data_IF_397317157374
#
_entry.id   IF_397317157374
#
_cell.length_a   1.000
_cell.length_b   1.000
_cell.length_c   1.000
_cell.angle_alpha   90.00
_cell.angle_beta   90.00
_cell.angle_gamma   90.00
#
_symmetry.space_group_name_H-M   'P 1'
#
loop_
_entity.id
_entity.type
_entity.pdbx_description
1 polymer ?
#
# COMPACT_ATOMS: atom_id res chain seq x y z
N UNK A 1 -3.79 3.93 32.98
CA UNK A 1 -4.39 3.22 32.25
C UNK A 1 -3.70 2.68 31.17
N UNK A 2 -3.76 0.94 30.86
CA UNK A 2 -3.27 0.00 29.86
C UNK A 2 -3.46 0.20 29.05
N UNK A 3 -3.39 0.88 27.98
CA UNK A 3 -3.65 0.20 26.18
C UNK A 3 -3.68 -1.09 26.01
N UNK A 4 -4.80 -1.66 25.30
CA UNK A 4 -4.64 -2.33 24.41
C UNK A 4 -4.69 -2.11 23.12
N UNK A 5 -3.69 -2.33 22.50
CA UNK A 5 -3.83 -2.48 20.97
C UNK A 5 -4.08 -3.83 20.40
N UNK A 6 -4.90 -3.56 19.57
CA UNK A 6 -5.36 -5.37 18.57
C UNK A 6 -4.89 -4.94 17.41
N UNK A 7 -4.13 -6.05 16.78
CA UNK A 7 -3.41 -6.50 15.58
C UNK A 7 -3.21 -4.66 15.18
N UNK A 8 -1.31 -4.67 15.95
CA UNK A 8 -0.72 -2.93 15.73
C UNK A 8 -0.06 -2.97 14.14
N UNK A 9 -0.49 -1.93 13.78
CA UNK A 9 -0.23 -1.50 12.18
C UNK A 9 1.09 -1.44 12.22
N UNK A 10 1.40 -0.74 12.55
CA UNK A 10 3.31 -0.11 12.63
C UNK A 10 3.86 -1.28 13.60
N UNK A 11 5.32 -1.15 12.30
CA UNK A 11 6.54 -1.62 13.51
C UNK A 11 7.32 -0.35 14.07
N UNK A 12 8.00 -1.06 15.10
CA UNK A 12 8.65 0.00 15.36
C UNK A 12 9.74 0.87 14.75
N UNK A 13 10.47 1.85 14.96
CA UNK A 13 11.47 2.54 14.82
C UNK A 13 12.87 1.73 14.52
N UNK A 14 13.10 0.55 15.31
CA UNK A 14 14.04 -0.18 14.95
C UNK A 14 13.81 -0.83 13.79
N UNK A 15 13.16 -0.99 13.13
CA UNK A 15 12.77 -1.83 12.00
C UNK A 15 12.88 -0.90 11.02
N UNK A 16 12.00 0.43 11.35
CA UNK A 16 12.47 1.37 10.17
C UNK A 16 13.36 1.34 9.98
N UNK A 17 14.20 1.59 11.07
CA UNK A 17 15.93 2.47 10.95
C UNK A 17 16.86 1.30 10.12
N UNK A 18 16.51 -0.59 10.21
CA UNK A 18 17.38 -1.51 9.68
C UNK A 18 16.68 -1.34 8.44
N UNK A 19 15.58 -1.71 8.32
CA UNK A 19 14.93 -1.17 6.20
C UNK A 19 15.36 0.08 5.80
N UNK A 20 15.79 1.27 6.43
CA UNK A 20 16.17 2.23 6.28
C UNK A 20 18.41 1.95 5.40
N UNK A 21 18.20 1.42 6.21
CA UNK A 21 20.04 1.59 6.10
C UNK A 21 20.26 0.75 5.52
N UNK A 22 20.13 -0.67 5.46
CA UNK A 22 19.98 -1.55 4.93
C UNK A 22 19.49 -1.88 3.38
N UNK A 23 19.25 -0.57 2.78
CA UNK A 23 18.90 -0.65 1.64
C UNK A 23 19.75 0.43 0.46
N UNK A 24 20.91 0.57 1.53
CA UNK A 24 21.86 1.19 0.91
C UNK A 24 23.28 0.04 0.33
N UNK A 25 23.78 0.47 -0.98
CA UNK A 25 24.81 -0.25 -1.09
C UNK A 25 26.05 -0.67 -0.61
N UNK A 26 26.05 0.44 0.17
CA UNK A 26 27.43 -0.05 1.46
C UNK A 26 27.33 0.53 2.47
N UNK A 27 26.27 -0.12 3.00
CA UNK A 27 26.02 -0.19 4.39
C UNK A 27 25.95 -1.15 4.80
N UNK A 28 26.74 -1.41 5.93
CA UNK A 28 26.46 -2.85 6.54
C UNK A 28 26.04 -2.73 8.12
N UNK A 29 24.81 -2.98 8.53
CA UNK A 29 23.90 -2.74 10.06
C UNK A 29 24.18 -3.55 10.85
N UNK A 30 24.68 -3.07 12.02
CA UNK A 30 25.06 -4.17 13.38
C UNK A 30 24.09 -4.15 14.40
N UNK A 31 22.56 -4.68 14.15
CA UNK A 31 21.45 -4.58 14.97
C UNK A 31 22.21 -5.38 16.39
N UNK A 32 22.01 -4.25 17.44
CA UNK A 32 22.37 -4.36 18.78
C UNK A 32 20.73 -4.70 19.59
N UNK A 33 20.91 -6.33 19.12
CA UNK A 33 19.65 -7.05 19.38
C UNK A 33 19.30 -8.65 19.77
N UNK A 34 18.23 -8.93 20.51
CA UNK A 34 18.61 -10.05 21.64
C UNK A 34 17.92 -11.39 20.06
N UNK A 35 18.12 -12.37 19.88
CA UNK A 35 17.73 -13.74 19.41
C UNK A 35 16.08 -13.57 19.04
N UNK A 36 15.69 -13.52 17.78
CA UNK A 36 14.56 -13.07 17.50
C UNK A 36 14.11 -12.11 17.00
N UNK A 37 14.40 -10.64 17.65
CA UNK A 37 13.75 -9.00 17.28
C UNK A 37 14.87 -9.11 15.70
N UNK A 38 16.15 -9.34 15.87
CA UNK A 38 17.17 -9.28 14.27
C UNK A 38 16.56 -10.47 13.49
N UNK A 39 15.91 -11.84 14.08
CA UNK A 39 15.23 -12.42 12.93
C UNK A 39 14.22 -12.10 12.02
N UNK A 40 13.05 -11.89 13.05
CA UNK A 40 11.96 -10.72 12.81
C UNK A 40 12.27 -9.85 11.37
N UNK A 41 12.78 -8.79 11.57
CA UNK A 41 13.79 -8.00 10.77
C UNK A 41 14.52 -7.94 9.37
N UNK A 42 15.25 -8.85 9.91
CA UNK A 42 16.14 -9.18 8.79
C UNK A 42 16.10 -10.61 8.05
N UNK A 43 15.01 -11.47 8.39
CA UNK A 43 15.32 -13.08 7.50
C UNK A 43 13.42 -12.51 7.24
N UNK A 44 12.28 -13.10 8.37
CA UNK A 44 10.84 -13.35 8.53
C UNK A 44 10.53 -12.58 7.59
N UNK A 45 10.47 -11.63 8.46
CA UNK A 45 9.44 -10.29 7.50
C UNK A 45 9.70 -9.51 6.16
N UNK A 46 10.87 -9.45 5.63
CA UNK A 46 11.83 -9.46 4.34
C UNK A 46 11.25 -10.28 3.69
N UNK A 47 11.11 -11.95 3.94
CA UNK A 47 10.71 -12.76 2.84
C UNK A 47 9.08 -12.05 2.72
N UNK A 48 8.29 -11.52 3.57
CA UNK A 48 7.05 -11.70 2.98
C UNK A 48 6.89 -10.09 2.69
N UNK A 49 7.06 -9.02 3.12
CA UNK A 49 7.07 -7.94 2.49
C UNK A 49 8.07 -7.50 1.11
N UNK A 50 8.79 -8.33 1.19
CA UNK A 50 9.80 -7.71 -0.01
C UNK A 50 10.11 -9.13 -0.54
N UNK A 51 9.94 -10.30 -0.49
CA UNK A 51 10.74 -11.37 -0.65
C UNK A 51 12.07 -11.92 -0.70
N UNK A 52 12.72 -11.34 0.01
CA UNK A 52 14.05 -11.38 0.45
C UNK A 52 14.06 -12.17 1.48
N UNK A 53 14.73 -13.94 1.18
CA UNK A 53 15.28 -14.13 2.34
C UNK A 53 15.77 -14.05 3.45
N UNK A 54 16.83 -13.07 3.27
CA UNK A 54 17.82 -12.69 4.51
C UNK A 54 17.90 -11.66 3.73
N UNK A 55 18.33 -10.46 4.98
CA UNK A 55 19.52 -9.32 4.55
C UNK A 55 20.71 -9.56 4.78
N UNK A 56 21.68 -9.54 3.51
CA UNK A 56 22.96 -9.80 3.58
C UNK A 56 23.62 -8.64 4.20
N UNK A 57 23.35 -8.01 4.59
CA UNK A 57 24.55 -6.17 5.03
C UNK A 57 23.48 -6.49 6.37
N UNK A 58 23.51 -6.91 7.17
CA UNK A 58 22.39 -7.30 8.80
C UNK A 58 23.64 -8.31 9.45
N UNK A 59 23.95 -7.93 10.51
CA UNK A 59 24.55 -8.87 11.67
C UNK A 59 23.94 -8.17 13.43
N UNK A 60 23.83 -9.40 13.74
CA UNK A 60 22.80 -9.10 15.36
C UNK A 60 23.92 -8.81 16.07
N UNK A 61 23.82 -8.40 17.43
CA UNK A 61 24.96 -8.84 18.61
C UNK A 61 24.40 -10.15 19.13
N UNK A 62 23.02 -10.46 19.06
CA UNK A 62 22.38 -12.13 19.55
C UNK A 62 22.51 -11.66 21.12
N UNK A 63 21.89 -10.88 21.77
CA UNK A 63 22.21 -10.26 23.07
C UNK A 63 21.58 -11.57 23.84
N UNK A 64 21.80 -12.44 24.91
CA UNK A 64 21.75 -13.30 26.18
C UNK A 64 21.41 -12.59 27.82
N UNK A 65 20.86 -13.42 27.88
CA UNK A 65 20.44 -13.18 29.66
C UNK A 65 21.79 -12.28 30.27
N UNK A 66 23.24 -12.81 29.92
CA UNK A 66 23.87 -12.44 30.44
C UNK A 66 24.24 -11.03 30.06
N UNK A 67 24.47 -10.35 28.99
CA UNK A 67 24.34 -9.16 28.47
C UNK A 67 23.05 -8.32 29.30
N UNK A 68 21.49 -8.57 29.17
CA UNK A 68 20.66 -8.00 30.14
C UNK A 68 20.75 -7.53 31.53
N UNK A 69 21.23 -9.13 32.34
CA UNK A 69 21.39 -8.67 33.59
C UNK A 69 22.64 -8.34 34.27
N UNK A 70 23.73 -8.07 33.77
CA UNK A 70 25.36 -7.50 34.78
C UNK A 70 25.81 -7.15 33.54
N UNK A 71 26.20 -7.63 32.15
CA UNK A 71 27.26 -7.06 31.21
C UNK A 71 26.90 -6.18 30.38
N UNK A 72 25.64 -5.51 29.96
CA UNK A 72 25.06 -4.56 29.17
C UNK A 72 25.67 -5.19 28.05
N UNK A 73 24.97 -3.85 27.05
CA UNK A 73 25.20 -4.73 25.58
C UNK A 73 26.84 -4.40 25.21
N UNK A 74 27.06 -3.18 25.10
CA UNK A 74 27.97 -2.83 24.89
C UNK A 74 29.78 -3.41 24.23
N UNK A 75 29.91 -4.85 24.84
CA UNK A 75 31.14 -5.67 24.88
C UNK A 75 30.64 -6.23 23.59
N UNK A 76 29.61 -7.14 23.37
CA UNK A 76 29.00 -7.55 22.42
C UNK A 76 28.82 -6.39 21.24
N UNK A 77 28.86 -5.10 21.13
CA UNK A 77 29.11 -4.55 19.51
C UNK A 77 30.35 -4.41 19.35
N UNK A 78 31.28 -4.02 20.72
CA UNK A 78 32.43 -4.04 20.01
C UNK A 78 32.62 -5.65 19.81
N UNK A 79 32.86 -6.70 19.89
CA UNK A 79 33.43 -7.98 19.24
C UNK A 79 33.26 -7.65 17.76
N UNK A 80 31.26 -7.54 17.63
CA UNK A 80 31.00 -7.61 16.47
C UNK A 80 31.99 -6.79 15.43
N UNK A 81 32.18 -4.92 15.63
CA UNK A 81 32.67 -4.28 15.24
C UNK A 81 34.07 -4.86 14.91
N UNK A 82 34.71 -5.32 15.98
CA UNK A 82 35.93 -5.67 15.78
C UNK A 82 36.20 -6.86 14.40
N UNK A 83 35.17 -7.78 14.80
CA UNK A 83 34.63 -9.22 13.10
C UNK A 83 34.70 -8.61 12.29
N UNK A 84 33.90 -7.05 11.90
CA UNK A 84 33.63 -6.59 10.97
C UNK A 84 34.61 -5.78 10.54
N UNK A 85 35.47 -5.61 10.05
CA UNK A 85 37.18 -4.53 10.35
C UNK A 85 37.10 -4.53 9.40
N UNK A 86 37.32 -5.77 8.29
CA UNK A 86 37.81 -6.07 7.03
C UNK A 86 36.25 -5.88 6.07
N UNK A 87 35.20 -5.35 6.58
CA UNK A 87 34.41 -5.50 5.91
C UNK A 87 34.28 -3.55 5.38
N UNK A 88 34.27 -3.42 3.49
CA UNK A 88 34.69 -2.74 2.92
C UNK A 88 33.24 -1.45 3.41
N UNK A 89 32.04 -2.13 3.81
CA UNK A 89 30.97 -1.62 3.92
C UNK A 89 30.74 -0.36 5.28
N UNK A 90 29.99 0.93 5.02
CA UNK A 90 30.29 2.04 6.42
C UNK A 90 29.12 1.00 7.47
N UNK A 91 29.80 0.82 8.18
CA UNK A 91 29.23 0.31 9.61
C UNK A 91 28.33 1.09 10.16
N UNK A 92 26.98 0.99 10.49
CA UNK A 92 25.89 1.55 11.77
C UNK A 92 25.44 0.51 12.35
N UNK A 93 25.63 0.97 13.75
CA UNK A 93 25.15 0.19 14.72
C UNK A 93 24.11 0.85 14.80
N UNK A 94 22.56 -0.22 15.25
CA UNK A 94 21.40 0.06 15.76
C UNK A 94 20.84 -0.26 16.57
N UNK A 95 20.21 0.17 17.66
CA UNK A 95 19.45 -0.29 18.98
C UNK A 95 18.28 -0.55 18.60
N UNK A 96 18.04 -2.09 18.66
CA UNK A 96 16.52 -2.57 19.44
C UNK A 96 15.75 -1.60 20.86
N UNK A 97 15.02 -2.21 21.09
CA UNK A 97 13.78 -1.46 22.34
C UNK A 97 14.60 -2.37 23.43
N UNK A 98 15.13 -3.76 23.16
CA UNK A 98 15.84 -4.39 24.36
C UNK A 98 16.99 -3.51 24.70
N UNK A 99 18.32 -3.56 23.87
CA UNK A 99 19.54 -2.79 23.69
C UNK A 99 18.94 -1.46 24.22
N UNK A 100 18.15 -0.88 24.47
CA UNK A 100 18.07 0.57 24.90
C UNK A 100 16.98 0.73 26.17
N UNK A 101 16.77 -0.80 26.58
CA UNK A 101 16.44 -1.06 28.42
C UNK A 101 17.41 -1.43 29.21
N UNK A 102 18.45 -2.27 28.26
CA UNK A 102 19.80 -2.56 28.84
C UNK A 102 20.76 -1.37 29.55
N UNK A 103 20.66 -0.47 28.27
CA UNK A 103 21.78 0.81 28.53
C UNK A 103 23.02 0.73 28.21
N UNK A 104 23.88 1.29 27.57
CA UNK A 104 24.93 1.58 26.96
C UNK A 104 25.24 2.50 26.65
N UNK A 105 26.68 3.00 26.79
CA UNK A 105 27.19 3.94 26.30
C UNK A 105 27.81 4.18 24.65
N UNK A 106 27.05 3.24 23.68
CA UNK A 106 27.28 2.83 22.51
C UNK A 106 27.56 3.99 21.88
N UNK A 107 27.49 5.09 21.74
CA UNK A 107 28.30 6.47 20.77
C UNK A 107 29.80 6.92 21.68
N UNK A 108 29.63 6.79 22.75
CA UNK A 108 30.83 7.07 23.50
C UNK A 108 31.92 5.74 23.42
N UNK A 109 31.78 4.52 23.31
CA UNK A 109 31.76 3.52 22.87
C UNK A 109 32.74 3.59 21.66
N UNK A 110 32.04 3.86 20.49
CA UNK A 110 32.64 4.02 19.33
C UNK A 110 33.06 4.95 18.55
N UNK A 111 32.56 6.48 19.13
CA UNK A 111 33.96 7.39 19.77
C UNK A 111 34.97 7.04 19.67
N UNK A 112 35.09 6.48 20.63
CA UNK A 112 36.54 6.15 21.53
C UNK A 112 37.55 5.38 20.84
N UNK A 113 36.90 3.76 20.38
CA UNK A 113 37.57 2.74 19.52
C UNK A 113 37.65 2.55 18.20
N UNK A 114 36.62 2.91 17.69
CA UNK A 114 35.97 2.89 16.50
C UNK A 114 35.32 4.29 15.43
N UNK A 115 36.11 5.24 15.67
CA UNK A 115 35.40 6.86 15.00
C UNK A 115 34.65 6.48 13.78
N UNK A 116 34.99 5.67 12.95
CA UNK A 116 34.07 5.81 11.77
C UNK A 116 32.97 4.59 11.77
N UNK A 117 32.52 4.08 12.77
CA UNK A 117 31.42 3.62 13.04
C UNK A 117 29.69 4.20 13.35
N UNK A 118 28.94 4.52 12.82
CA UNK A 118 27.88 5.38 13.48
C UNK A 118 27.04 4.26 14.13
N UNK A 119 26.44 5.02 14.85
CA UNK A 119 25.34 4.75 15.96
C UNK A 119 24.07 5.50 15.93
N UNK A 120 22.88 4.81 15.58
CA UNK A 120 21.46 5.10 15.54
C UNK A 120 21.14 4.67 16.75
N UNK A 121 20.65 5.03 17.80
CA UNK A 121 19.58 5.16 18.79
C UNK A 121 18.05 5.00 18.01
N UNK A 122 17.49 4.27 17.82
CA UNK A 122 16.42 3.95 17.00
C UNK A 122 15.26 4.56 17.64
N UNK A 123 15.13 4.71 19.04
CA UNK A 123 13.51 5.23 19.67
C UNK A 123 12.59 4.02 19.88
N UNK A 124 13.35 2.55 20.05
CA UNK A 124 12.37 1.98 18.87
C UNK A 124 11.02 1.70 20.00
N UNK A 125 10.66 1.99 21.57
CA UNK A 125 9.75 1.85 21.91
C UNK A 125 9.34 3.36 22.34
N UNK A 126 9.96 4.72 21.91
CA UNK A 126 8.67 6.06 21.92
C UNK A 126 8.28 6.55 20.28
N UNK A 127 8.68 5.28 19.07
CA UNK A 127 8.54 6.08 17.77
C UNK A 127 8.49 4.96 16.99
N UNK A 128 6.95 4.84 16.10
CA UNK A 128 6.53 3.99 15.03
C UNK A 128 7.35 3.72 13.93
N UNK A 129 6.88 2.71 13.07
CA UNK A 129 7.89 3.04 11.95
C UNK A 129 8.11 4.10 10.87
N UNK A 130 7.10 5.21 10.85
CA UNK A 130 7.07 6.17 9.75
C UNK A 130 7.82 7.07 10.27
N UNK A 131 7.93 7.43 11.87
CA UNK A 131 8.26 8.31 12.44
C UNK A 131 9.82 7.81 12.78
N UNK A 132 10.24 6.68 12.60
CA UNK A 132 11.73 5.98 12.76
C UNK A 132 12.12 6.32 11.48
N UNK A 133 11.93 6.18 9.98
CA UNK A 133 12.06 6.02 8.53
C UNK A 133 12.12 7.62 8.88
N UNK A 134 11.54 8.64 8.78
CA UNK A 134 11.82 9.92 8.42
C UNK A 134 13.14 10.40 9.45
N UNK A 135 13.28 10.21 10.84
CA UNK A 135 14.53 10.43 11.03
C UNK A 135 15.55 9.74 10.94
N UNK A 136 15.41 8.69 10.71
CA UNK A 136 16.83 7.75 9.55
C UNK A 136 17.15 7.92 8.78
N UNK A 137 16.74 9.16 7.77
CA UNK A 137 16.78 9.58 6.77
C UNK A 137 17.28 10.62 6.75
N UNK A 138 16.70 11.53 7.39
CA UNK A 138 17.55 12.91 8.59
C UNK A 138 18.92 12.57 9.16
N UNK A 139 18.67 11.66 9.45
CA UNK A 139 20.36 11.18 10.06
C UNK A 139 21.31 11.49 9.26
N UNK A 140 20.81 10.21 8.45
CA UNK A 140 21.64 9.63 7.46
C UNK A 140 22.59 11.08 6.43
N UNK A 141 21.44 11.71 6.49
CA UNK A 141 21.62 13.31 5.51
C UNK A 141 22.76 13.83 6.45
N UNK A 142 22.11 13.74 7.76
CA UNK A 142 23.15 15.36 9.17
C UNK A 142 24.74 14.51 8.95
N UNK A 143 24.80 13.26 9.24
CA UNK A 143 26.13 12.33 9.25
C UNK A 143 27.20 12.88 7.68
N UNK A 144 26.12 12.33 6.71
CA UNK A 144 27.34 12.04 5.47
C UNK A 144 26.95 13.53 4.59
N UNK A 145 26.16 14.35 4.52
CA UNK A 145 25.93 15.25 3.89
C UNK A 145 27.58 16.08 4.11
N UNK A 146 28.10 16.95 2.82
CA UNK A 146 29.36 17.79 2.49
C UNK A 146 28.73 19.16 2.59
N UNK A 147 29.74 19.90 3.84
CA UNK A 147 29.36 21.28 3.40
C UNK A 147 29.92 22.20 2.85
N UNK A 148 29.71 21.54 1.53
CA UNK A 148 29.90 22.30 0.05
C UNK A 148 28.19 22.78 -0.23
N UNK A 149 28.50 24.13 -0.67
CA UNK A 149 27.09 24.44 -1.15
C UNK A 149 26.43 23.77 -2.68
N UNK A 150 25.27 23.85 -2.60
CA UNK A 150 24.20 22.82 -3.66
C UNK A 150 24.43 23.24 -4.81
N UNK A 151 25.18 22.91 -5.57
CA UNK A 151 25.96 23.32 -7.48
C UNK A 151 24.62 22.23 -7.94
N UNK A 152 23.82 23.10 -8.48
CA UNK A 152 22.41 22.35 -9.07
C UNK A 152 22.61 22.25 -10.57
N UNK A 153 22.18 21.34 -10.86
CA UNK A 153 22.11 20.44 -12.07
C UNK A 153 21.15 20.21 -12.80
N UNK A 154 20.61 21.08 -13.73
CA UNK A 154 19.16 20.76 -14.50
C UNK A 154 19.02 19.55 -15.12
N UNK A 155 18.05 19.56 -15.06
CA UNK A 155 17.14 18.49 -15.94
C UNK A 155 16.94 17.42 -14.94
N UNK A 156 17.53 17.47 -13.21
CA UNK A 156 17.85 16.20 -12.73
C UNK A 156 16.68 16.17 -11.56
N UNK A 157 16.36 14.76 -11.08
CA UNK A 157 15.19 14.35 -10.17
C UNK A 157 16.00 13.44 -9.28
N UNK A 158 15.72 14.19 -7.69
CA UNK A 158 16.01 12.94 -6.67
C UNK A 158 14.95 12.23 -6.31
N UNK A 159 14.70 11.10 -5.89
CA UNK A 159 13.04 10.06 -5.43
C UNK A 159 13.49 10.02 -4.00
N UNK A 160 12.97 10.52 -3.19
CA UNK A 160 13.42 10.05 -1.68
C UNK A 160 11.91 9.72 -1.57
N UNK A 161 12.17 8.16 -0.32
CA UNK A 161 11.10 7.90 0.14
C UNK A 161 11.25 6.13 0.02
N UNK A 162 11.92 5.48 -1.07
CA UNK A 162 11.52 3.78 -1.19
C UNK A 162 12.52 3.11 -0.23
N UNK A 163 12.48 2.08 0.34
CA UNK A 163 13.34 1.58 1.37
C UNK A 163 12.29 0.28 1.12
N UNK A 164 13.34 -0.95 2.00
CA UNK A 164 12.40 -2.23 2.04
C UNK A 164 11.33 -2.12 3.25
N UNK A 165 10.08 -3.04 3.06
CA UNK A 165 9.08 -2.48 3.80
C UNK A 165 7.98 -1.61 3.35
N UNK A 166 7.95 -1.25 2.33
CA UNK A 166 7.04 -0.21 1.36
C UNK A 166 6.20 -0.90 0.68
N UNK A 167 5.02 -0.93 0.94
CA UNK A 167 4.03 -1.75 0.48
C UNK A 167 3.84 -1.33 -1.24
N UNK A 168 4.08 -2.12 -2.08
CA UNK A 168 4.00 -1.67 -3.48
C UNK A 168 5.29 -1.15 -4.34
N UNK A 169 6.12 -0.54 -3.15
CA UNK A 169 7.38 0.16 -3.75
C UNK A 169 7.86 -0.05 -4.83
N UNK A 170 8.32 -1.49 -5.22
CA UNK A 170 9.34 -1.85 -6.56
C UNK A 170 8.06 -1.62 -8.15
N UNK A 171 7.21 -1.48 -8.19
CA UNK A 171 6.20 -1.08 -9.21
C UNK A 171 5.70 0.53 -9.05
N UNK A 172 5.26 0.67 -8.22
CA UNK A 172 5.27 2.52 -7.99
C UNK A 172 6.21 3.20 -8.52
N UNK A 173 7.97 2.97 -7.61
CA UNK A 173 9.24 3.42 -8.13
C UNK A 173 9.39 3.46 -9.62
N UNK A 174 9.03 2.54 -10.50
CA UNK A 174 9.19 1.88 -11.55
C UNK A 174 8.33 3.17 -12.61
N UNK A 175 7.45 3.64 -11.64
CA UNK A 175 5.90 4.25 -12.78
C UNK A 175 6.74 5.55 -12.49
N UNK A 176 7.21 5.94 -11.40
CA UNK A 176 7.59 7.36 -10.69
C UNK A 176 8.94 8.08 -12.03
N UNK A 177 9.62 6.78 -12.18
CA UNK A 177 11.24 6.94 -12.95
C UNK A 177 10.45 6.81 -13.94
N UNK A 178 9.86 6.35 -14.60
CA UNK A 178 8.92 7.01 -15.54
C UNK A 178 8.08 8.06 -15.92
N UNK A 179 7.34 8.24 -15.45
CA UNK A 179 6.94 9.68 -15.59
C UNK A 179 7.98 11.06 -15.48
N UNK A 180 9.24 10.58 -14.73
CA UNK A 180 10.24 11.96 -14.56
C UNK A 180 10.53 11.43 -15.98
N UNK A 181 10.66 10.47 -16.48
CA UNK A 181 11.91 10.76 -17.73
C UNK A 181 10.60 10.68 -18.94
N UNK A 182 9.75 10.64 -18.70
CA UNK A 182 8.41 11.50 -19.72
C UNK A 182 8.62 12.71 -19.85
N UNK A 183 8.62 13.15 -18.73
CA UNK A 183 8.83 14.44 -18.86
C UNK A 183 10.41 15.21 -19.54
N UNK A 184 11.05 14.14 -19.69
CA UNK A 184 12.46 14.84 -20.11
C UNK A 184 13.84 15.42 -19.54
N UNK A 185 13.32 14.60 -18.06
CA UNK A 185 14.12 14.79 -16.96
C UNK A 185 15.19 13.58 -16.80
N UNK A 186 15.93 13.48 -15.68
CA UNK A 186 16.92 12.20 -15.50
C UNK A 186 16.92 12.50 -14.03
N UNK A 187 16.53 10.61 -13.84
CA UNK A 187 16.44 10.25 -12.40
C UNK A 187 18.19 10.36 -11.59
N UNK A 188 17.96 10.95 -10.79
CA UNK A 188 19.90 11.41 -10.63
C UNK A 188 19.89 10.52 -9.79
N UNK A 189 19.21 10.16 -8.17
CA UNK A 189 19.04 9.24 -7.51
C UNK A 189 17.96 9.06 -6.87
N UNK A 190 18.26 7.58 -6.36
CA UNK A 190 16.67 7.15 -5.59
C UNK A 190 17.52 6.78 -4.24
N UNK A 191 16.79 7.21 -3.51
CA UNK A 191 16.89 7.44 -2.07
C UNK A 191 16.27 7.29 -0.48
N UNK A 192 16.77 6.00 -0.24
CA UNK A 192 18.06 5.40 -0.01
C UNK A 192 17.97 3.82 -0.92
N UNK A 193 16.91 4.18 -1.20
CA UNK A 193 17.53 2.35 -1.92
C UNK A 193 17.42 2.65 -3.38
N UNK A 194 18.89 2.23 -3.69
CA UNK A 194 20.04 2.25 -4.96
C UNK A 194 20.66 3.36 -4.51
N UNK A 195 20.82 3.65 -3.22
CA UNK A 195 21.82 4.86 -3.27
C UNK A 195 22.90 4.30 -2.93
N UNK A 196 24.03 5.09 -2.56
CA UNK A 196 25.69 4.54 -1.73
C UNK A 196 25.63 6.05 -0.32
N UNK A 197 26.34 6.09 0.41
CA UNK A 197 26.34 7.20 0.95
C UNK A 197 26.96 8.05 0.49
N UNK A 198 27.99 7.95 -0.40
CA UNK A 198 28.31 9.24 -1.63
C UNK A 198 27.33 9.75 -2.05
N UNK A 199 25.97 9.39 -2.58
CA UNK A 199 25.13 9.44 -3.27
C UNK A 199 24.70 10.77 -1.83
N UNK A 200 24.08 10.98 -0.84
CA UNK A 200 23.47 11.37 0.38
C UNK A 200 23.67 12.80 0.53
N UNK A 201 24.82 13.39 0.10
CA UNK A 201 25.22 14.14 -0.08
C UNK A 201 24.68 15.47 -1.80
N UNK A 202 25.13 14.33 -2.59
CA UNK A 202 24.54 14.50 -3.86
C UNK A 202 22.97 15.24 -4.14
N UNK A 203 22.17 14.39 -3.26
CA UNK A 203 20.75 14.81 -3.13
C UNK A 203 20.23 16.72 -3.66
N UNK A 204 21.26 17.53 -2.68
CA UNK A 204 20.95 18.42 -2.50
C UNK A 204 21.33 19.15 -3.86
N UNK A 205 21.91 18.85 -5.16
CA UNK A 205 22.52 18.59 -6.65
C UNK A 205 21.43 19.16 -7.46
N UNK A 206 20.31 17.50 -7.21
CA UNK A 206 19.02 17.76 -8.17
C UNK A 206 18.37 19.12 -7.92
N UNK A 207 17.76 19.34 -9.12
CA UNK A 207 16.92 20.37 -9.23
C UNK A 207 15.58 20.14 -8.65
N UNK A 208 14.67 18.73 -8.55
CA UNK A 208 13.93 18.76 -7.95
C UNK A 208 13.84 17.77 -7.69
N UNK A 209 13.28 17.38 -6.22
CA UNK A 209 13.15 16.29 -5.07
C UNK A 209 11.70 16.01 -5.34
N UNK A 210 11.31 14.79 -5.54
CA UNK A 210 10.01 13.53 -5.50
C UNK A 210 10.32 13.11 -4.59
N UNK A 211 9.10 13.07 -3.41
CA UNK A 211 8.68 12.38 -2.39
C UNK A 211 7.96 11.35 -2.23
N UNK A 212 8.00 10.22 -2.51
CA UNK A 212 7.44 8.88 -2.62
C UNK A 212 5.84 9.06 -1.60
N UNK A 213 6.40 9.12 -0.44
CA UNK A 213 5.37 8.66 0.58
C UNK A 213 4.99 9.70 1.59
N UNK A 214 3.67 9.97 1.82
CA UNK A 214 3.14 11.06 2.74
C UNK A 214 3.42 11.09 4.30
N UNK A 215 3.76 9.46 4.63
CA UNK A 215 4.25 9.55 6.29
C UNK A 215 5.46 9.54 6.02
N UNK A 216 6.95 9.49 5.44
CA UNK A 216 7.91 10.31 5.92
C UNK A 216 8.78 10.74 4.72
N UNK A 217 10.09 11.18 4.70
CA UNK A 217 10.79 11.81 3.46
C UNK A 217 10.79 13.42 3.62
N UNK A 218 9.58 13.73 3.86
CA UNK A 218 9.41 15.33 4.05
C UNK A 218 10.60 15.99 4.67
N UNK A 219 11.03 15.31 5.94
CA UNK A 219 11.95 15.97 6.79
C UNK A 219 12.95 16.32 5.93
N UNK A 220 13.41 15.35 5.69
CA UNK A 220 15.33 15.11 4.80
C UNK A 220 14.70 15.82 3.53
N UNK A 221 13.26 16.27 2.58
CA UNK A 221 13.21 16.98 1.68
C UNK A 221 13.39 18.54 1.95
N UNK A 222 12.64 18.55 3.02
CA UNK A 222 12.81 20.04 3.35
C UNK A 222 14.01 21.18 4.04
N UNK A 223 14.69 20.13 4.37
CA UNK A 223 16.09 19.72 4.62
C UNK A 223 16.86 20.22 3.45
N UNK A 224 17.20 19.28 2.45
CA UNK A 224 17.70 20.34 1.20
C UNK A 224 17.27 21.31 0.92
N UNK A 225 16.31 21.70 1.05
CA UNK A 225 15.97 23.21 0.17
C UNK A 225 15.79 23.08 -0.93
N UNK A 226 15.40 22.10 -2.09
CA UNK A 226 14.62 21.93 -3.67
C UNK A 226 13.00 21.70 -3.53
N UNK A 227 12.53 21.69 -4.22
CA UNK A 227 11.10 22.56 -5.02
C UNK A 227 10.98 20.60 -4.98
N UNK A 228 9.80 20.66 -4.06
CA UNK A 228 9.33 19.15 -3.58
C UNK A 228 8.18 18.79 -4.19
N UNK A 229 7.76 17.50 -5.11
CA UNK A 229 6.48 17.30 -5.14
C UNK A 229 6.61 15.94 -4.47
N UNK A 230 5.49 16.13 -4.44
CA UNK A 230 4.91 14.22 -4.12
C UNK A 230 4.61 13.16 -5.49
N UNK A 231 4.68 12.08 -5.03
CA UNK A 231 4.61 10.82 -5.84
C UNK A 231 3.05 11.25 -6.21
N UNK A 232 2.87 11.14 -7.68
CA UNK A 232 0.91 10.97 -7.36
C UNK A 232 0.17 9.96 -7.73
N UNK A 233 -1.03 9.89 -6.89
CA UNK A 233 -2.28 9.31 -6.70
C UNK A 233 -3.52 9.72 -7.50
N UNK A 234 -3.42 9.46 -8.37
CA UNK A 234 -5.26 9.57 -9.69
C UNK A 234 -4.61 10.02 -10.36
N UNK A 235 -5.81 10.40 -11.55
CA UNK A 235 -5.97 11.11 -12.90
C UNK A 235 -5.55 12.51 -12.25
N UNK A 236 -6.32 13.29 -12.12
CA UNK A 236 -5.92 14.59 -11.39
C UNK A 236 -4.62 15.04 -11.01
N UNK A 237 -4.18 14.51 -9.91
CA UNK A 237 -3.27 14.75 -9.01
C UNK A 237 -1.81 13.98 -10.26
N UNK A 238 -1.96 13.34 -10.99
CA UNK A 238 -0.59 12.36 -12.16
C UNK A 238 -0.85 13.55 -13.52
N UNK A 239 -1.82 14.59 -13.69
CA UNK A 239 -1.51 15.30 -14.55
C UNK A 239 -1.15 16.39 -14.00
N UNK A 240 -1.14 16.96 -12.78
CA UNK A 240 -0.75 17.86 -12.13
C UNK A 240 0.93 18.03 -11.59
N UNK A 241 1.43 16.30 -11.54
CA UNK A 241 2.29 16.31 -11.02
C UNK A 241 3.83 16.25 -12.27
N UNK A 242 2.67 16.03 -13.53
CA UNK A 242 3.62 16.23 -14.87
C UNK A 242 3.79 17.38 -15.38
N UNK A 243 2.87 18.21 -15.01
CA UNK A 243 2.54 19.39 -15.33
C UNK A 243 3.59 20.40 -14.43
N UNK A 244 3.53 20.16 -13.20
CA UNK A 244 4.18 20.76 -12.01
C UNK A 244 5.77 20.63 -12.08
N UNK A 245 6.13 19.31 -12.38
CA UNK A 245 7.26 18.89 -12.94
C UNK A 245 8.24 19.88 -14.14
N UNK A 246 7.44 19.56 -15.00
CA UNK A 246 7.61 20.09 -16.21
C UNK A 246 7.96 21.86 -16.03
N UNK A 247 7.01 22.56 -15.33
CA UNK A 247 6.81 23.81 -15.08
C UNK A 247 8.52 24.35 -14.10
N UNK A 248 8.48 23.39 -12.88
CA UNK A 248 9.72 23.77 -12.25
C UNK A 248 11.55 23.33 -12.47
N UNK A 249 11.42 22.69 -13.34
CA UNK A 249 12.46 21.97 -14.63
C UNK A 249 12.70 23.12 -15.90
N UNK A 250 11.53 23.65 -16.36
CA UNK A 250 11.64 24.38 -17.56
C UNK A 250 11.54 23.88 -19.05
N UNK A 251 10.64 22.31 -18.07
CA UNK A 251 10.43 21.46 -19.76
C UNK A 251 8.70 21.39 -19.96
N UNK A 252 8.11 22.51 -20.06
CA UNK A 252 6.70 22.62 -20.19
C UNK A 252 6.04 22.09 -21.19
N UNK A 253 7.14 22.18 -22.26
CA UNK A 253 6.47 21.27 -23.71
C UNK A 253 6.65 20.10 -23.70
N UNK A 254 7.92 20.00 -23.17
CA UNK A 254 8.03 18.28 -23.67
C UNK A 254 7.16 17.66 -22.19
N UNK A 255 6.81 18.42 -21.06
CA UNK A 255 6.01 17.50 -20.05
C UNK A 255 4.21 17.39 -20.89
N UNK A 256 3.82 18.63 -21.76
CA UNK A 256 2.81 18.57 -21.96
C UNK A 256 2.60 17.75 -23.48
N UNK A 257 3.75 17.42 -24.12
CA UNK A 257 4.19 16.00 -25.34
C UNK A 257 3.66 15.26 -24.62
N UNK A 258 4.45 14.84 -23.53
CA UNK A 258 4.01 13.29 -22.76
C UNK A 258 3.04 13.31 -22.40
N UNK A 259 2.13 14.50 -21.97
CA UNK A 259 0.82 14.57 -21.29
C UNK A 259 -0.11 13.56 -22.05
N UNK A 260 -0.12 14.67 -23.27
CA UNK A 260 -0.88 14.23 -24.51
C UNK A 260 -0.47 12.73 -25.28
N UNK A 261 0.58 12.42 -25.45
CA UNK A 261 0.97 10.79 -25.61
C UNK A 261 0.26 9.82 -24.27
N UNK A 262 0.03 10.01 -23.10
CA UNK A 262 0.06 9.09 -22.24
C UNK A 262 -1.37 8.63 -22.31
N UNK A 263 -1.98 10.30 -22.76
CA UNK A 263 -3.98 9.95 -23.23
C UNK A 263 -4.05 9.00 -24.22
N UNK A 264 -3.47 9.18 -25.34
CA UNK A 264 -3.26 8.20 -26.45
C UNK A 264 -3.11 6.93 -26.05
N UNK A 265 -1.81 6.42 -24.99
CA UNK A 265 -1.18 5.33 -24.94
C UNK A 265 -1.87 4.67 -23.62
N UNK A 266 -1.47 5.12 -22.50
CA UNK A 266 -0.95 4.35 -21.06
C UNK A 266 -2.79 4.87 -20.55
N UNK A 267 -3.31 5.93 -20.66
CA UNK A 267 -4.70 6.07 -20.65
C UNK A 267 -5.75 5.97 -21.23
N UNK A 268 -5.28 5.42 -22.33
CA UNK A 268 -6.44 4.67 -23.52
C UNK A 268 -7.69 4.23 -22.90
N UNK A 269 -6.87 2.93 -21.73
CA UNK A 269 -7.60 1.55 -21.50
C UNK A 269 -9.11 2.51 -20.64
N UNK A 270 -8.64 3.56 -20.01
CA UNK A 270 -9.69 4.04 -19.12
C UNK A 270 -10.96 4.25 -19.74
N UNK A 271 -10.88 4.89 -21.45
CA UNK A 271 -11.87 5.23 -21.79
C UNK A 271 -12.98 3.76 -22.59
N UNK A 272 -12.16 2.82 -22.18
CA UNK A 272 -12.73 1.36 -22.47
C UNK A 272 -13.34 1.00 -21.24
N UNK A 273 -13.02 0.75 -20.21
CA UNK A 273 -13.14 0.35 -19.15
C UNK A 273 -13.69 1.09 -17.81
N UNK A 274 -13.94 2.25 -18.60
CA UNK A 274 -14.45 3.57 -17.34
C UNK A 274 -15.38 4.02 -17.97
N UNK A 275 -15.41 4.95 -19.45
CA UNK A 275 -16.17 5.34 -20.19
C UNK A 275 -17.58 4.78 -20.94
N UNK A 276 -16.64 3.74 -20.73
CA UNK A 276 -17.44 2.58 -21.59
C UNK A 276 -19.24 2.01 -21.19
N UNK A 277 -19.86 1.22 -21.10
CA UNK A 277 -20.96 0.22 -20.73
C UNK A 277 -20.81 0.15 -19.05
N UNK A 278 -19.38 0.13 -18.96
CA UNK A 278 -19.18 0.00 -17.23
C UNK A 278 -19.22 0.69 -16.35
N UNK A 279 -19.27 2.10 -16.66
CA UNK A 279 -19.02 3.62 -16.24
C UNK A 279 -20.58 3.29 -15.50
N UNK A 280 -21.63 2.81 -15.27
CA UNK A 280 -22.97 2.58 -14.76
C UNK A 280 -22.80 1.66 -13.40
N UNK A 281 -21.69 0.87 -13.62
CA UNK A 281 -21.37 0.15 -12.76
C UNK A 281 -20.70 0.91 -11.49
N UNK A 282 -19.93 1.84 -11.51
CA UNK A 282 -18.97 2.72 -10.65
C UNK A 282 -19.87 3.27 -9.45
N UNK A 283 -20.72 4.20 -9.27
CA UNK A 283 -21.65 4.95 -8.52
C UNK A 283 -22.42 3.78 -7.97
N UNK A 284 -22.44 2.39 -8.13
CA UNK A 284 -23.50 1.49 -7.26
C UNK A 284 -22.16 0.23 -6.20
N UNK A 285 -20.95 0.75 -6.70
CA UNK A 285 -19.89 -0.17 -6.53
C UNK A 285 -19.42 0.48 -4.85
N UNK A 286 -19.37 -0.17 -3.82
CA UNK A 286 -19.01 0.36 -2.93
C UNK A 286 -17.90 0.00 -2.28
N UNK A 287 -16.74 0.93 -1.25
CA UNK A 287 -15.47 0.17 -0.99
C UNK A 287 -15.30 0.61 0.36
N UNK A 288 -14.04 0.06 0.97
CA UNK A 288 -13.48 0.60 2.03
C UNK A 288 -11.96 0.55 1.85
N UNK A 289 -11.32 1.24 2.68
CA UNK A 289 -9.88 1.14 2.82
C UNK A 289 -9.53 1.18 3.79
N UNK A 290 -8.44 0.80 4.15
CA UNK A 290 -7.27 0.53 5.99
C UNK A 290 -6.24 0.52 5.08
N UNK A 291 -5.39 1.21 5.08
CA UNK A 291 -3.76 1.67 4.50
C UNK A 291 -2.71 2.68 5.15
N UNK A 292 -2.01 2.83 4.35
CA UNK A 292 -0.96 3.50 4.93
C UNK A 292 -1.69 4.98 4.33
N UNK A 293 -1.43 5.80 4.99
CA UNK A 293 -1.84 7.77 4.57
C UNK A 293 -1.94 7.20 3.22
N UNK A 294 -0.73 7.47 2.21
CA UNK A 294 -0.98 7.46 0.99
C UNK A 294 -1.48 6.81 0.37
N UNK A 295 -2.02 5.82 0.65
CA UNK A 295 -2.44 4.48 -0.12
C UNK A 295 -4.02 4.80 0.03
N UNK A 296 -4.18 5.07 1.88
CA UNK A 296 -5.39 5.08 1.89
C UNK A 296 -6.59 6.57 1.21
N UNK A 297 -5.56 8.50 1.29
CA UNK A 297 -5.90 9.20 0.68
C UNK A 297 -6.21 8.70 -0.79
N UNK A 298 -5.37 8.22 -1.58
CA UNK A 298 -4.81 7.80 -3.05
C UNK A 298 -6.37 7.27 -3.22
N UNK A 299 -6.46 5.78 -3.00
CA UNK A 299 -7.39 5.39 -3.26
C UNK A 299 -8.79 5.86 -2.85
N UNK A 300 -9.05 6.68 -1.64
CA UNK A 300 -10.26 7.36 -1.37
C UNK A 300 -10.24 8.55 -2.55
N UNK A 301 -9.59 9.33 -3.36
CA UNK A 301 -9.42 10.49 -4.15
C UNK A 301 -9.74 9.64 -5.83
N UNK A 302 -9.08 8.73 -6.00
CA UNK A 302 -9.09 7.96 -6.99
C UNK A 302 -10.27 7.02 -7.41
N UNK A 303 -11.01 6.23 -6.34
CA UNK A 303 -12.17 5.23 -7.11
C UNK A 303 -12.93 6.43 -6.45
N UNK A 304 -13.13 7.08 -5.65
CA UNK A 304 -14.89 7.90 -4.88
C UNK A 304 -14.66 8.96 -5.33
N UNK A 305 -13.86 10.45 -5.31
CA UNK A 305 -13.68 11.59 -5.81
C UNK A 305 -13.82 11.44 -7.64
N UNK A 306 -12.72 10.50 -8.12
CA UNK A 306 -12.71 10.78 -9.62
C UNK A 306 -13.34 9.52 -10.47
N UNK A 307 -13.46 8.64 -10.23
CA UNK A 307 -14.42 7.32 -10.79
C UNK A 307 -16.06 6.80 -10.40
N UNK A 308 -15.89 7.98 -9.00
CA UNK A 308 -17.65 8.01 -8.81
C UNK A 308 -17.86 6.74 -7.74
N UNK A 309 -16.84 5.92 -7.18
CA UNK A 309 -17.06 4.41 -6.25
C UNK A 309 -18.05 5.08 -4.78
N UNK A 310 -18.44 4.58 -3.83
CA UNK A 310 -18.94 4.62 -3.02
C UNK A 310 -17.94 4.72 -1.70
N UNK A 311 -17.45 5.28 -1.40
CA UNK A 311 -16.52 5.11 -0.43
C UNK A 311 -17.08 4.92 0.58
N UNK A 312 -16.64 3.61 1.54
CA UNK A 312 -17.21 3.69 3.00
C UNK A 312 -16.71 4.26 4.45
N UNK A 313 -15.88 3.62 3.91
CA UNK A 313 -14.84 4.08 4.90
C UNK A 313 -12.98 3.96 4.21
N UNK A 314 -12.16 5.02 4.70
CA UNK A 314 -11.01 5.35 4.25
C UNK A 314 -10.07 5.50 5.20
N UNK A 315 -9.42 4.60 6.16
CA UNK A 315 -8.50 5.11 7.36
C UNK A 315 -6.92 4.95 7.07
N UNK A 316 -6.19 5.52 7.36
CA UNK A 316 -5.04 6.07 7.96
C UNK A 316 -4.44 4.97 9.01
N UNK A 317 -3.96 3.47 8.57
CA UNK A 317 -3.67 2.11 9.72
C UNK A 317 -2.82 2.47 10.14
N UNK A 318 -2.00 3.74 10.45
CA UNK A 318 -1.76 4.19 11.88
C UNK A 318 -2.18 5.29 12.73
N UNK A 319 -3.29 5.47 12.84
CA UNK A 319 -4.37 6.02 13.24
C UNK A 319 -6.15 5.18 13.24
N UNK A 320 -5.85 4.44 12.25
CA UNK A 320 -7.06 3.51 12.76
C UNK A 320 -6.99 2.51 14.02
N UNK A 321 -8.43 2.67 14.65
CA UNK A 321 -8.85 1.65 15.86
C UNK A 321 -9.34 0.62 14.88
N UNK A 322 -8.43 -0.54 14.88
CA UNK A 322 -8.77 -1.90 14.72
C UNK A 322 -10.09 -2.24 15.17
N UNK A 323 -10.69 -2.23 16.50
CA UNK A 323 -11.92 -2.28 17.15
C UNK A 323 -12.85 -1.93 16.08
N UNK A 324 -12.90 -0.87 15.22
CA UNK A 324 -13.51 -0.08 14.97
C UNK A 324 -14.11 -0.25 13.64
N UNK A 325 -13.18 -0.47 13.38
CA UNK A 325 -12.85 -1.12 11.76
C UNK A 325 -13.44 -2.56 11.72
N UNK A 326 -13.39 -3.46 12.32
CA UNK A 326 -13.95 -4.76 12.55
C UNK A 326 -16.09 -4.41 12.62
N UNK A 327 -16.02 -3.56 13.53
CA UNK A 327 -17.71 -3.32 13.68
C UNK A 327 -18.35 -2.30 12.44
N UNK A 328 -17.37 -1.88 11.67
CA UNK A 328 -17.63 -1.50 10.28
C UNK A 328 -17.74 -1.76 9.93
N UNK A 329 -16.88 -3.08 9.55
CA UNK A 329 -17.17 -4.32 8.60
C UNK A 329 -18.57 -4.82 8.86
N UNK A 330 -18.42 -5.71 10.01
CA UNK A 330 -20.14 -6.45 10.54
C UNK A 330 -21.33 -5.15 10.08
N UNK A 331 -21.56 -3.61 10.27
CA UNK A 331 -21.88 -3.15 9.80
C UNK A 331 -22.70 -2.88 8.46
N UNK A 332 -21.60 -2.68 7.90
CA UNK A 332 -21.32 -2.34 5.89
C UNK A 332 -20.19 -3.29 5.16
N UNK A 333 -20.32 -4.27 4.90
CA UNK A 333 -19.63 -4.98 4.11
C UNK A 333 -19.69 -4.41 2.90
N UNK A 334 -18.45 -3.78 2.47
CA UNK A 334 -17.77 -3.19 1.25
C UNK A 334 -17.90 -4.31 0.13
N UNK A 335 -17.96 -4.48 -1.23
CA UNK A 335 -18.03 -5.08 -2.55
C UNK A 335 -16.07 -5.09 -2.60
N UNK A 336 -15.87 -4.18 -2.46
CA UNK A 336 -14.20 -3.90 -2.42
C UNK A 336 -13.44 -3.43 -1.09
N UNK A 337 -12.76 -4.26 -0.74
CA UNK A 337 -11.80 -3.88 0.54
C UNK A 337 -9.84 -3.90 0.15
N UNK A 338 -9.70 -2.77 0.14
CA UNK A 338 -8.19 -2.58 -0.10
C UNK A 338 -7.79 -2.25 1.72
N UNK A 339 -6.84 -3.24 1.91
CA UNK A 339 -6.74 -3.55 3.02
C UNK A 339 -5.28 -4.57 3.30
N UNK A 340 -5.20 -4.43 4.66
CA UNK A 340 -3.63 -5.54 5.40
C UNK A 340 -4.48 -7.13 5.78
N UNK A 341 -3.04 -7.86 5.96
CA UNK A 341 -3.96 -8.64 6.35
C UNK A 341 -4.72 -9.28 7.51
N UNK A 342 -4.68 -8.03 8.73
CA UNK A 342 -5.61 -8.11 9.94
C UNK A 342 -7.25 -7.50 9.25
N UNK A 343 -6.97 -7.04 8.12
CA UNK A 343 -8.62 -6.85 7.45
C UNK A 343 -8.89 -7.96 6.77
N UNK A 344 -8.52 -8.54 6.31
CA UNK A 344 -8.47 -9.84 5.35
C UNK A 344 -8.96 -11.47 6.18
N UNK A 345 -8.28 -10.92 7.73
CA UNK A 345 -8.77 -11.73 9.12
C UNK A 345 -10.19 -11.56 9.58
N UNK A 346 -10.82 -10.21 9.20
CA UNK A 346 -11.47 -9.93 9.60
C UNK A 346 -13.00 -9.98 8.74
N UNK A 347 -12.61 -10.25 7.40
CA UNK A 347 -13.64 -10.24 6.50
C UNK A 347 -13.70 -12.08 6.27
N UNK A 348 -12.69 -12.80 6.89
CA UNK A 348 -13.05 -14.12 6.67
C UNK A 348 -13.85 -14.68 8.10
N UNK A 349 -13.74 -13.77 9.18
CA UNK A 349 -14.72 -14.13 10.43
C UNK A 349 -15.98 -13.71 10.05
N UNK A 350 -16.33 -12.96 8.93
CA UNK A 350 -17.87 -12.66 8.67
C UNK A 350 -18.46 -13.11 7.63
N UNK A 351 -17.67 -14.28 7.31
CA UNK A 351 -17.27 -14.83 6.00
C UNK A 351 -17.97 -14.21 4.71
N UNK A 352 -17.74 -12.40 4.65
CA UNK A 352 -17.99 -11.48 3.63
C UNK A 352 -17.43 -12.30 2.62
N UNK A 353 -18.62 -11.63 1.79
CA UNK A 353 -18.29 -12.08 0.20
C UNK A 353 -17.56 -10.66 -0.58
N UNK A 354 -17.13 -9.83 0.36
CA UNK A 354 -15.82 -8.49 -0.30
C UNK A 354 -14.76 -9.47 -1.55
N UNK A 355 -14.60 -8.92 -2.20
CA UNK A 355 -13.31 -8.69 -3.00
C UNK A 355 -12.27 -7.89 -2.08
N UNK A 356 -10.94 -8.73 -1.57
CA UNK A 356 -9.89 -8.40 -0.75
C UNK A 356 -9.27 -8.05 -2.40
N UNK A 357 -8.18 -6.78 -1.99
CA UNK A 357 -6.96 -6.34 -2.79
C UNK A 357 -6.17 -5.91 -1.49
N UNK A 358 -5.11 -6.34 -1.54
CA UNK A 358 -4.03 -5.52 -0.59
C UNK A 358 -3.28 -4.53 -1.14
N UNK A 359 -3.15 -3.52 -0.34
CA UNK A 359 -3.03 -2.39 0.03
C UNK A 359 -2.20 -1.65 0.98
N UNK A 360 -1.89 -2.19 1.76
CA UNK A 360 -0.51 -2.11 3.04
C UNK A 360 -0.10 -3.46 3.39
N UNK A 361 0.83 -3.14 4.46
CA UNK A 361 1.75 -3.85 5.29
C UNK A 361 0.39 -3.98 6.71
N UNK A 362 0.99 -4.78 8.03
CA UNK A 362 1.76 -6.08 7.56
C UNK A 362 0.34 -6.94 6.95
N UNK A 363 1.30 -8.07 6.37
CA UNK A 363 0.63 -9.62 5.83
C UNK A 363 1.90 -9.66 4.56
N UNK A 364 1.27 -11.40 3.86
CA UNK A 364 2.41 -11.60 3.41
C UNK A 364 1.72 -11.81 1.90
N UNK A 365 2.42 -10.80 0.91
CA UNK A 365 2.02 -10.26 -0.21
C UNK A 365 3.25 -10.32 -1.11
N UNK A 366 3.63 -10.87 -2.03
CA UNK A 366 4.35 -10.49 -3.05
C UNK A 366 4.14 -9.27 -3.93
N UNK A 367 4.86 -8.58 -3.70
CA UNK A 367 5.09 -6.99 -4.67
C UNK A 367 5.74 -6.49 -5.51
N UNK A 368 6.78 -7.72 -6.16
CA UNK A 368 8.00 -7.79 -7.24
C UNK A 368 7.97 -7.30 -8.62
N UNK A 369 6.86 -7.54 -8.81
CA UNK A 369 6.61 -7.26 -10.99
C UNK A 369 5.78 -5.79 -10.68
N UNK A 370 6.90 -5.14 -11.39
CA UNK A 370 6.83 -3.79 -11.99
C UNK A 370 5.66 -3.31 -12.21
N UNK A 371 4.76 -4.33 -13.25
CA UNK A 371 3.36 -4.13 -14.20
C UNK A 371 1.88 -3.97 -13.50
N UNK A 372 2.19 -3.66 -12.24
CA UNK A 372 1.31 -3.84 -11.02
C UNK A 372 1.34 -2.29 -10.00
N UNK A 373 1.56 -1.06 -10.75
CA UNK A 373 1.80 0.40 -9.44
C UNK A 373 0.22 0.29 -9.51
N UNK A 374 0.34 1.38 -8.31
CA UNK A 374 -0.98 2.14 -7.43
C UNK A 374 -0.59 3.26 -7.89
N UNK A 375 0.60 4.11 -7.90
CA UNK A 375 0.76 5.63 -7.89
C UNK A 375 0.94 5.70 -9.85
N UNK A 376 0.32 6.90 -10.66
CA UNK A 376 1.06 7.26 -12.04
C UNK A 376 -0.30 6.95 -12.31
N UNK A 377 -0.17 7.12 -13.57
CA UNK A 377 -1.14 6.77 -14.55
C UNK A 377 -1.19 5.29 -15.13
N UNK A 378 0.13 4.62 -15.12
CA UNK A 378 -0.02 2.85 -14.92
C UNK A 378 -0.95 2.42 -13.66
N UNK A 379 -0.87 3.19 -12.62
CA UNK A 379 -1.92 2.58 -11.45
C UNK A 379 -2.72 3.01 -11.38
N UNK A 380 -3.46 3.95 -11.98
CA UNK A 380 -4.64 4.37 -12.24
C UNK A 380 -5.51 2.79 -12.73
N UNK A 381 -4.84 2.42 -14.02
CA UNK A 381 -5.10 1.22 -15.11
C UNK A 381 -5.18 0.14 -14.62
N UNK A 382 -4.16 -0.14 -14.11
CA UNK A 382 -4.34 -1.42 -12.83
C UNK A 382 -5.21 -1.65 -12.33
N UNK A 383 -5.48 -0.93 -11.32
CA UNK A 383 -6.66 -0.53 -10.30
C UNK A 383 -8.15 -0.66 -10.99
N UNK A 384 -8.32 -0.15 -11.85
CA UNK A 384 -9.58 -0.33 -12.90
C UNK A 384 -9.45 -1.27 -13.24
N UNK A 385 -8.57 -1.75 -14.15
CA UNK A 385 -8.71 -3.49 -14.80
C UNK A 385 -8.92 -4.37 -13.38
N UNK A 386 -8.59 -4.48 -12.34
CA UNK A 386 -8.55 -5.39 -10.95
C UNK A 386 -9.92 -5.03 -10.61
N UNK A 387 -10.78 -4.19 -10.41
CA UNK A 387 -11.84 -4.07 -10.01
C UNK A 387 -12.80 -4.10 -11.22
N UNK A 388 -12.60 -3.82 -12.86
CA UNK A 388 -13.61 -4.69 -13.44
C UNK A 388 -13.26 -5.83 -13.86
N UNK A 389 -12.20 -6.48 -13.48
CA UNK A 389 -12.04 -7.97 -13.95
C UNK A 389 -12.74 -8.75 -12.97
N UNK A 390 -12.69 -8.14 -11.73
CA UNK A 390 -13.30 -8.60 -10.38
C UNK A 390 -15.18 -8.70 -10.72
N UNK A 391 -15.92 -7.63 -10.80
CA UNK A 391 -16.91 -7.15 -11.67
C UNK A 391 -17.58 -8.35 -12.94
N UNK A 392 -16.49 -8.69 -13.84
CA UNK A 392 -17.28 -9.49 -14.55
C UNK A 392 -16.88 -10.98 -14.23
N UNK A 393 -16.00 -11.16 -12.56
CA UNK A 393 -16.08 -12.66 -12.10
C UNK A 393 -17.22 -12.79 -11.15
N UNK A 394 -18.17 -11.45 -10.85
CA UNK A 394 -19.39 -11.41 -10.31
C UNK A 394 -20.31 -11.58 -11.15
N UNK A 395 -20.27 -11.09 -12.33
CA UNK A 395 -21.35 -11.89 -13.19
C UNK A 395 -20.89 -13.23 -13.78
N UNK A 396 -20.24 -14.16 -13.80
CA UNK A 396 -20.20 -15.42 -13.60
C UNK A 396 -21.14 -16.02 -12.62
N UNK A 397 -21.40 -15.24 -11.86
CA UNK A 397 -22.01 -16.70 -10.40
C UNK A 397 -23.57 -16.12 -11.12
N UNK A 398 -23.76 -14.86 -11.73
CA UNK A 398 -25.53 -14.84 -12.60
C UNK A 398 -25.76 -15.72 -13.81
N UNK A 399 -24.55 -16.51 -14.45
CA UNK A 399 -24.48 -17.21 -15.47
C UNK A 399 -25.90 -18.74 -15.27
N UNK A 400 -26.50 -18.54 -15.81
CA UNK A 400 -27.15 -20.22 -15.90
C UNK A 400 -25.75 -21.29 -16.16
N UNK A 401 -25.31 -21.84 -15.13
CA UNK A 401 -24.26 -22.76 -14.90
C UNK A 401 -25.45 -23.85 -14.86
N UNK A 402 -25.43 -25.22 -15.89
CA UNK A 402 -25.93 -25.94 -15.99
C UNK A 402 -25.34 -27.15 -14.79
N UNK A 403 -25.45 -27.19 -13.76
CA UNK A 403 -25.27 -28.05 -12.58
C UNK A 403 -25.72 -29.52 -13.15
N UNK A 404 -24.99 -30.72 -13.00
CA UNK A 404 -25.29 -31.94 -13.15
C UNK A 404 -26.27 -32.39 -12.30
N UNK A 405 -26.87 -31.37 -11.47
CA UNK A 405 -28.46 -31.96 -10.45
C UNK A 405 -29.35 -31.86 -11.15
N UNK A 406 -30.07 -32.81 -11.33
CA UNK A 406 -31.91 -33.10 -12.12
C UNK A 406 -32.05 -31.67 -13.10
N UNK A 407 -32.44 -32.18 -14.56
CA UNK A 407 -33.12 -32.67 -15.22
C UNK A 407 -34.83 -31.77 -13.83
N UNK A 408 -35.28 -30.52 -14.14
CA UNK A 408 -36.65 -30.14 -13.84
C UNK A 408 -37.42 -30.27 -15.14
N UNK A 409 -37.89 -31.35 -15.76
CA UNK A 409 -38.62 -31.85 -16.34
C UNK A 409 -39.64 -30.38 -16.99
N UNK A 410 -40.11 -30.31 -18.27
CA UNK A 410 -40.83 -29.29 -19.21
C UNK A 410 -42.19 -29.15 -17.92
N UNK A 411 -42.48 -28.26 -17.32
CA UNK A 411 -43.99 -27.69 -16.90
C UNK A 411 -44.13 -25.73 -17.35
N UNK A 412 -44.32 -26.12 -18.75
CA UNK A 412 -44.99 -24.94 -19.10
C UNK A 412 -46.35 -24.62 -18.71
N UNK A 413 -46.21 -24.21 -17.47
CA UNK A 413 -47.81 -23.88 -17.09
C UNK A 413 -48.30 -22.66 -17.36
N UNK A 414 -48.49 -22.01 -17.49
CA UNK A 414 -49.43 -20.63 -18.02
C UNK A 414 -49.77 -19.91 -16.54
N UNK A 415 -48.64 -19.83 -15.75
CA UNK A 415 -49.14 -18.60 -14.96
C UNK A 415 -49.33 -17.53 -14.98
N UNK A 416 -50.44 -16.84 -14.56
CA UNK A 416 -50.48 -15.56 -15.04
C UNK A 416 -49.76 -14.69 -13.85
N UNK A 417 -49.47 -13.03 -14.08
CA UNK A 417 -49.18 -12.12 -13.31
C UNK A 417 -50.39 -11.02 -12.71
N UNK A 418 -50.39 -10.53 -11.81
CA UNK A 418 -51.40 -9.54 -11.42
C UNK A 418 -50.13 -8.15 -12.17
N UNK A 419 -51.07 -7.11 -12.55
CA UNK A 419 -50.26 -5.85 -12.17
C UNK A 419 -49.65 -5.56 -11.14
N UNK A 420 -50.18 -5.70 -9.87
CA UNK A 420 -49.45 -5.15 -8.39
C UNK A 420 -47.83 -6.05 -8.38
N UNK A 421 -48.19 -7.61 -8.75
CA UNK A 421 -46.89 -8.04 -8.59
C UNK A 421 -46.07 -8.13 -9.66
N UNK A 422 -46.23 -7.29 -11.11
CA UNK A 422 -45.25 -7.01 -12.14
C UNK A 422 -44.29 -5.42 -11.03
N UNK A 423 -45.68 -4.84 -11.01
CA UNK A 423 -44.48 -3.29 -10.48
C UNK A 423 -43.92 -3.45 -8.74
N UNK A 424 -44.06 -4.73 -8.28
CA UNK A 424 -43.43 -5.21 -7.50
C UNK A 424 -42.32 -5.78 -7.22
N UNK A 425 -42.35 -6.36 -8.45
CA UNK A 425 -40.58 -6.91 -9.14
C UNK A 425 -39.95 -6.39 -9.31
N UNK A 426 -40.37 -5.39 -10.31
CA UNK A 426 -39.77 -4.21 -10.99
C UNK A 426 -38.98 -2.98 -10.10
N UNK A 427 -39.88 -3.11 -8.79
CA UNK A 427 -39.31 -2.29 -7.72
C UNK A 427 -37.98 -3.00 -6.74
N UNK A 428 -38.19 -4.63 -6.94
CA UNK A 428 -37.41 -4.94 -6.80
C UNK A 428 -36.44 -5.12 -6.86
N UNK A 429 -35.95 -5.29 -8.48
CA UNK A 429 -35.05 -5.75 -9.24
C UNK A 429 -34.66 -4.49 -9.32
N UNK A 430 -34.72 -3.32 -9.50
CA UNK A 430 -34.46 -1.47 -9.61
C UNK A 430 -33.45 -1.49 -7.98
N UNK A 431 -33.75 -2.41 -7.05
CA UNK A 431 -33.34 -2.07 -5.32
C UNK A 431 -31.91 -3.01 -5.66
N UNK A 432 -31.63 -3.84 -6.39
CA UNK A 432 -30.98 -4.87 -6.91
C UNK A 432 -29.77 -4.46 -7.30
N UNK A 433 -28.39 -4.67 -7.18
CA UNK A 433 -27.17 -4.29 -7.73
C UNK A 433 -27.38 -4.47 -9.57
N UNK A 434 -26.89 -3.19 -9.82
CA UNK A 434 -27.31 -2.60 -11.17
C UNK A 434 -26.47 -4.48 -12.08
N UNK A 435 -25.70 -4.65 -12.09
CA UNK A 435 -25.16 -5.68 -12.42
C UNK A 435 -25.77 -7.56 -12.68
N UNK A 436 -26.46 -7.25 -11.49
CA UNK A 436 -27.69 -8.51 -10.96
C UNK A 436 -29.11 -8.51 -11.70
N UNK A 437 -29.50 -7.14 -11.50
CA UNK A 437 -30.86 -7.06 -12.19
C UNK A 437 -30.99 -8.02 -12.89
N UNK A 438 -31.13 -8.32 -14.01
CA UNK A 438 -31.63 -9.48 -15.20
C UNK A 438 -31.59 -10.91 -14.39
N UNK A 439 -30.62 -11.32 -13.91
CA UNK A 439 -30.67 -12.52 -13.54
C UNK A 439 -31.47 -12.55 -12.49
N UNK A 440 -31.29 -11.89 -11.23
CA UNK A 440 -32.62 -12.10 -10.06
C UNK A 440 -33.68 -11.35 -10.32
N UNK A 441 -33.76 -10.62 -11.33
CA UNK A 441 -35.52 -10.59 -12.13
C UNK A 441 -35.92 -12.36 -12.39
N UNK A 442 -34.81 -12.90 -13.01
CA UNK A 442 -35.36 -14.05 -13.65
C UNK A 442 -35.45 -14.99 -12.71
N UNK A 443 -34.52 -14.85 -11.78
CA UNK A 443 -34.49 -15.84 -10.32
C UNK A 443 -35.94 -15.84 -9.59
N UNK A 444 -35.80 -14.70 -9.40
CA UNK A 444 -37.62 -14.04 -8.30
C UNK A 444 -38.50 -14.65 -9.16
N UNK A 445 -38.68 -14.04 -10.34
CA UNK A 445 -39.64 -14.68 -11.32
C UNK A 445 -39.99 -16.32 -11.44
N UNK A 446 -38.82 -16.93 -11.36
CA UNK A 446 -39.16 -18.37 -11.38
C UNK A 446 -39.30 -18.98 -9.96
N UNK A 447 -39.22 -18.44 -9.29
CA UNK A 447 -39.39 -18.91 -7.59
C UNK A 447 -40.44 -18.63 -7.45
N UNK A 448 -41.15 -17.42 -7.86
CA UNK A 448 -42.37 -16.91 -7.27
C UNK A 448 -43.97 -17.98 -8.14
N UNK A 449 -43.22 -18.14 -9.35
CA UNK A 449 -44.00 -19.29 -10.12
C UNK A 449 -43.91 -20.84 -9.56
N UNK A 450 -42.68 -20.67 -9.09
CA UNK A 450 -42.90 -22.34 -8.18
C UNK A 450 -43.26 -22.00 -6.93
N UNK A 451 -43.33 -20.94 -6.33
CA UNK A 451 -44.02 -21.08 -5.08
C UNK A 451 -45.42 -21.14 -5.27
N UNK A 452 -46.58 -19.94 -6.31
CA UNK A 452 -47.53 -20.88 -6.79
C UNK A 452 -47.87 -21.97 -7.24
N UNK A 453 -47.06 -22.43 -8.07
CA UNK A 453 -47.16 -23.77 -8.02
C UNK A 453 -47.59 -24.91 -6.89
N UNK A 454 -46.78 -24.78 -6.30
CA UNK A 454 -46.41 -25.36 -4.20
C UNK A 454 -48.04 -25.40 -3.87
N UNK A 455 -48.52 -24.02 -3.75
CA UNK A 455 -49.90 -23.58 -3.01
C UNK A 455 -50.94 -23.39 -4.21
N UNK A 456 -50.82 -24.45 -5.18
CA UNK A 456 -51.80 -24.97 -6.11
C UNK A 456 -52.36 -23.56 -6.84
N UNK A 457 -52.13 -21.82 -6.85
CA UNK A 457 -52.15 -20.82 -7.45
C UNK A 457 -51.52 -21.02 -9.03
N UNK A 458 -52.76 -20.43 -9.72
CA UNK A 458 -52.19 -20.44 -11.50
C UNK A 458 -52.07 -18.78 -11.86
N UNK A 459 -51.94 -17.77 -10.53
CA UNK A 459 -51.57 -16.26 -10.51
C UNK A 459 -50.71 -15.83 -9.60
N UNK A 460 -50.10 -15.37 -10.01
CA UNK A 460 -48.61 -14.80 -8.98
C UNK A 460 -49.31 -13.17 -8.55
N UNK A 461 -49.42 -13.13 -6.82
CA UNK A 461 -50.22 -12.21 -6.73
C UNK A 461 -48.76 -11.22 -5.61
N UNK A 462 -49.03 -10.07 -5.56
CA UNK A 462 -48.06 -9.01 -4.24
C UNK A 462 -48.30 -10.00 -3.53
N UNK A 463 -48.84 -10.33 -2.40
CA UNK A 463 -48.68 -11.19 -1.38
C UNK A 463 -47.67 -12.42 -1.44
N UNK A 464 -47.74 -13.03 -2.38
CA UNK A 464 -47.11 -13.94 -3.05
C UNK A 464 -45.76 -14.04 -3.02
N UNK A 465 -45.58 -12.37 -3.43
CA UNK A 465 -44.05 -11.88 -4.00
C UNK A 465 -43.30 -11.52 -2.62
N UNK A 466 -44.57 -11.02 -1.28
CA UNK A 466 -43.88 -10.46 -0.46
C UNK A 466 -43.18 -11.75 0.35
N UNK A 467 -43.65 -12.95 -0.05
CA UNK A 467 -43.41 -13.92 1.11
C UNK A 467 -41.85 -14.61 0.56
N UNK A 468 -41.33 -14.44 -0.36
CA UNK A 468 -40.14 -14.61 -1.12
C UNK A 468 -38.70 -13.39 -0.59
N UNK A 469 -39.51 -12.14 0.53
CA UNK A 469 -38.73 -11.21 0.66
C UNK A 469 -37.27 -11.41 1.57
#
# INVERSE_FOLDING_TARGET
MTRIIRDESTASAYWAAVNTFCALEDVHVIADAPVGCYNLVGVAVMDYTDAIPYLENLTPTSLTEKEISSEGSAGKVREIVECLQDDSRHLIVVSSAESEMIGGNHAGMLKAHFPGVGFFNSNSLGENEWQGRDRALEWLFREFDDPSPAEVVPGTVSIIGPTFGCFNSPSDLAEIKRLVEGCGLRVAHVYPLESRIADIAALKHSEVIVVMYQEFGKTLADLIGRPVLQAPFGIAETEKFITRLGSLAGREKEAADFLETEKKTTLRPLWDLWRGPQSEWFPTVRFGVVADRTYAEGLKRLLGDELGMQCLFSHDSVEADNNKVREELASHQPQFFFGRMADKIYLAELEAKTRFIPAGFPGPVVRRALGTPFMGHSGIIYLVQEIVNALYDTLFHFLPISSRTKESGPTQHNIKWTSEANELLEQMVKKAPFISQISFGREMKKKAESLALQQGKKTVTSELLQLLK
#
